data_IF_710240553907
#
_entry.id   IF_710240553907
#
_cell.length_a   1.000
_cell.length_b   1.000
_cell.length_c   1.000
_cell.angle_alpha   90.00
_cell.angle_beta   90.00
_cell.angle_gamma   90.00
#
_symmetry.space_group_name_H-M   'P 1'
#
loop_
_entity.id
_entity.type
_entity.pdbx_description
1 polymer ?
#
# COMPACT_ATOMS: atom_id res chain seq x y z
N UNK A 1 -2.25 9.78 11.03
CA UNK A 1 -0.87 9.24 10.24
C UNK A 1 -0.61 7.95 10.05
N UNK A 2 0.34 8.34 8.37
CA UNK A 2 -0.21 7.15 7.97
C UNK A 2 1.32 6.71 7.72
N UNK A 3 1.94 5.05 8.06
CA UNK A 3 3.27 4.75 7.71
C UNK A 3 3.42 4.34 6.46
N UNK A 4 4.57 5.19 5.80
CA UNK A 4 4.91 4.23 4.58
C UNK A 4 6.16 3.21 4.56
N UNK A 5 5.92 2.02 4.06
CA UNK A 5 7.09 1.22 3.70
C UNK A 5 8.23 0.68 2.75
N UNK A 6 8.63 1.06 2.21
CA UNK A 6 9.31 0.76 0.74
C UNK A 6 10.19 0.13 0.60
N UNK A 7 10.37 -0.13 -0.47
CA UNK A 7 11.76 -0.62 -1.06
C UNK A 7 11.82 -0.74 -2.12
N UNK A 8 12.93 -0.14 -2.38
CA UNK A 8 13.69 0.58 -3.94
C UNK A 8 15.07 -0.31 -4.30
N UNK A 9 15.36 -0.24 -5.42
CA UNK A 9 16.58 -0.27 -5.84
C UNK A 9 17.15 1.03 -5.95
N UNK A 10 18.70 1.15 -4.87
CA UNK A 10 19.96 2.32 -5.53
C UNK A 10 20.50 1.90 -6.69
N UNK A 11 21.69 3.08 -6.85
CA UNK A 11 22.03 3.12 -8.16
C UNK A 11 23.16 1.58 -8.49
N UNK A 12 23.07 0.76 -7.40
CA UNK A 12 24.22 -0.19 -7.42
C UNK A 12 23.06 -1.42 -7.42
N UNK A 13 21.86 -1.13 -7.69
CA UNK A 13 20.86 -2.56 -8.25
C UNK A 13 20.52 -3.04 -6.64
N UNK A 14 21.43 -2.51 -5.56
CA UNK A 14 20.63 -3.02 -4.12
C UNK A 14 19.13 -2.58 -3.65
N UNK A 15 18.51 -3.91 -2.96
CA UNK A 15 17.41 -3.17 -2.74
C UNK A 15 17.20 -2.59 -1.11
N UNK A 16 17.00 -1.27 -0.73
CA UNK A 16 16.78 -0.82 0.22
C UNK A 16 15.64 -0.59 0.68
N UNK A 17 15.39 -0.81 1.75
CA UNK A 17 13.64 -0.73 2.26
C UNK A 17 13.96 0.92 3.21
N UNK A 18 13.07 1.61 2.94
CA UNK A 18 12.40 2.42 3.72
C UNK A 18 11.59 2.82 4.49
N UNK A 19 11.60 3.20 5.29
CA UNK A 19 10.36 3.47 6.28
C UNK A 19 10.18 5.12 6.41
N UNK A 20 8.71 5.84 6.19
CA UNK A 20 8.32 7.27 6.91
C UNK A 20 6.99 7.38 7.39
N UNK A 21 6.79 8.47 8.11
CA UNK A 21 5.70 8.80 8.50
C UNK A 21 4.81 9.96 7.72
N UNK A 22 3.95 9.57 6.72
CA UNK A 22 3.21 10.86 6.15
C UNK A 22 2.10 11.01 7.21
N UNK A 23 2.19 12.50 7.16
CA UNK A 23 1.39 12.94 8.29
C UNK A 23 0.00 13.67 7.53
N UNK A 24 -0.14 13.78 5.72
CA UNK A 24 -1.03 14.20 5.11
C UNK A 24 -0.89 13.79 3.49
N UNK A 25 -1.72 13.71 2.48
CA UNK A 25 -1.64 13.41 1.09
C UNK A 25 -0.67 14.02 0.32
N UNK A 26 -0.23 15.28 0.60
CA UNK A 26 0.68 16.41 0.47
C UNK A 26 2.19 14.82 0.42
N UNK A 27 2.74 14.33 1.71
CA UNK A 27 3.22 13.58 1.60
C UNK A 27 3.56 12.36 0.61
N UNK A 28 1.92 11.76 0.70
CA UNK A 28 2.38 10.86 -0.20
C UNK A 28 2.60 10.95 -1.60
N UNK A 29 1.73 12.65 -2.07
CA UNK A 29 2.70 13.00 -3.38
C UNK A 29 3.87 13.26 -3.53
N UNK A 30 4.62 13.84 -2.16
CA UNK A 30 5.77 13.90 -2.66
C UNK A 30 6.75 12.75 -2.50
N UNK A 31 6.43 11.23 -2.16
CA UNK A 31 6.49 10.19 -1.61
C UNK A 31 6.40 9.97 -3.15
N UNK A 32 5.64 9.75 -3.72
CA UNK A 32 5.32 9.08 -5.17
C UNK A 32 6.37 9.98 -6.38
N UNK A 33 6.33 11.13 -5.36
CA UNK A 33 7.29 12.03 -6.76
C UNK A 33 8.75 11.96 -6.77
N UNK A 34 9.06 11.33 -5.31
CA UNK A 34 10.55 10.60 -5.49
C UNK A 34 11.18 9.27 -5.74
N UNK A 35 10.41 8.68 -5.87
CA UNK A 35 10.14 6.97 -5.63
C UNK A 35 11.15 6.93 -7.07
N UNK A 36 12.27 5.83 -7.20
CA UNK A 36 12.55 5.64 -8.34
C UNK A 36 12.00 4.68 -9.08
N UNK A 37 11.21 4.88 -9.67
CA UNK A 37 10.17 4.15 -10.65
C UNK A 37 10.84 3.43 -11.49
N UNK A 38 11.70 4.17 -12.11
CA UNK A 38 12.48 3.91 -13.28
C UNK A 38 13.02 2.48 -12.90
N UNK A 39 13.63 2.21 -11.49
CA UNK A 39 14.24 1.23 -11.45
C UNK A 39 14.03 0.34 -10.96
N UNK A 40 12.59 -0.33 -10.77
CA UNK A 40 11.63 -0.87 -10.33
C UNK A 40 10.65 -2.04 -11.50
N UNK A 41 11.11 -1.02 -12.75
CA UNK A 41 10.59 -1.90 -13.95
C UNK A 41 11.67 -2.67 -14.55
N UNK A 42 11.78 -4.09 -13.42
CA UNK A 42 12.98 -4.60 -14.36
C UNK A 42 11.93 -5.93 -14.76
N UNK A 43 12.60 -6.85 -15.95
CA UNK A 43 11.68 -7.46 -16.31
C UNK A 43 11.31 -8.43 -15.32
N UNK A 44 9.52 -8.74 -15.45
CA UNK A 44 9.12 -10.29 -14.63
C UNK A 44 9.89 -11.75 -14.70
N UNK A 45 11.44 -11.82 -15.35
CA UNK A 45 11.99 -12.71 -15.34
C UNK A 45 12.96 -13.16 -13.94
N UNK A 46 13.02 -12.17 -13.30
CA UNK A 46 14.10 -11.93 -11.92
C UNK A 46 12.77 -12.52 -11.00
N UNK A 47 12.71 -13.46 -10.45
CA UNK A 47 11.78 -14.08 -9.38
C UNK A 47 12.13 -13.36 -7.90
N UNK A 48 12.66 -12.42 -8.31
CA UNK A 48 12.66 -11.42 -6.61
C UNK A 48 11.67 -10.97 -6.41
N UNK A 49 10.93 -10.93 -5.04
CA UNK A 49 10.00 -9.99 -4.91
C UNK A 49 10.11 -8.78 -5.11
N UNK A 50 9.16 -7.83 -6.02
CA UNK A 50 9.81 -6.23 -6.13
C UNK A 50 9.25 -5.43 -5.33
N UNK A 51 9.98 -4.30 -5.01
CA UNK A 51 9.79 -3.09 -4.67
C UNK A 51 8.55 -2.84 -4.05
N UNK A 52 7.43 -3.32 -3.24
CA UNK A 52 6.10 -3.06 -2.82
C UNK A 52 6.30 -1.53 -2.12
N UNK A 53 5.26 -0.82 -2.38
CA UNK A 53 4.79 0.34 -1.32
C UNK A 53 4.10 0.02 -0.74
N UNK A 54 4.39 0.14 0.76
CA UNK A 54 3.03 -0.31 1.77
C UNK A 54 3.20 0.93 2.52
N UNK A 55 1.40 1.28 2.70
CA UNK A 55 0.71 2.34 3.39
C UNK A 55 0.05 1.80 4.49
N UNK A 56 0.09 2.33 6.15
CA UNK A 56 -0.84 1.41 6.74
C UNK A 56 -1.09 2.98 7.41
N UNK A 57 -2.46 2.99 7.99
CA UNK A 57 -2.95 3.89 8.62
C UNK A 57 -3.69 2.79 10.37
N UNK A 58 -3.39 3.31 11.52
CA UNK A 58 -3.68 2.65 12.37
C UNK A 58 -3.28 1.85 13.39
N UNK A 59 -2.76 0.75 13.82
CA UNK A 59 -2.25 0.13 14.66
C UNK A 59 -2.17 -1.29 14.22
N UNK A 60 -1.56 -2.60 15.29
CA UNK A 60 -2.08 -3.64 15.27
C UNK A 60 -3.11 -4.45 15.27
N UNK A 61 -4.02 -3.47 16.23
CA UNK A 61 -5.38 -4.26 16.56
C UNK A 61 -6.46 -3.65 15.15
N UNK A 62 -6.17 -2.38 14.36
CA UNK A 62 -7.25 -1.99 13.99
C UNK A 62 -6.43 -1.16 12.73
N UNK A 63 -6.56 -1.28 11.65
CA UNK A 63 -5.37 -1.07 10.40
C UNK A 63 -6.26 -0.54 9.51
N UNK A 64 -5.83 0.01 8.60
CA UNK A 64 -6.45 0.02 7.32
C UNK A 64 -4.96 0.69 6.34
N UNK A 65 -4.57 -0.39 5.03
CA UNK A 65 -3.31 -0.66 4.35
C UNK A 65 -3.91 -0.82 3.17
N UNK A 66 -2.78 -0.41 2.60
CA UNK A 66 -3.30 -0.25 1.02
C UNK A 66 -1.64 -0.71 0.40
N UNK A 67 -1.00 -1.57 -0.60
CA UNK A 67 0.02 -2.59 -0.87
C UNK A 67 0.02 -1.78 -2.65
N UNK A 68 1.03 -1.51 -3.00
CA UNK A 68 1.07 -0.73 -4.28
C UNK A 68 2.59 -1.83 -4.91
N UNK A 69 2.24 -2.94 -5.97
CA UNK A 69 3.51 -3.36 -6.38
C UNK A 69 3.43 -3.06 -8.01
N UNK A 70 4.28 -2.03 -8.30
CA UNK A 70 4.51 -1.51 -9.87
C UNK A 70 4.99 -3.25 -10.17
N UNK A 71 4.56 -3.06 -11.77
CA UNK A 71 5.05 -4.43 -12.93
C UNK A 71 5.33 -4.01 -14.33
N UNK A 72 4.87 -2.30 -14.27
CA UNK A 72 5.16 -1.45 -15.93
C UNK A 72 4.87 -0.05 -15.70
N UNK A 73 5.53 0.58 -16.44
CA UNK A 73 5.70 1.97 -16.21
C UNK A 73 4.36 2.42 -16.06
N UNK A 74 3.94 3.33 -14.73
CA UNK A 74 2.89 3.86 -14.65
C UNK A 74 1.77 3.03 -14.04
N UNK A 75 1.94 1.71 -13.77
CA UNK A 75 1.00 0.65 -13.66
C UNK A 75 1.84 -0.50 -12.79
N UNK A 76 0.83 -0.85 -11.76
CA UNK A 76 0.83 -1.86 -10.48
C UNK A 76 -0.47 -2.30 -10.11
N UNK A 77 0.08 -3.62 -10.11
CA UNK A 77 -1.18 -4.42 -8.46
C UNK A 77 -1.40 -3.49 -7.68
N UNK A 78 -2.56 -3.04 -7.13
CA UNK A 78 -3.09 -2.52 -5.72
C UNK A 78 -4.15 -3.46 -4.90
N UNK A 79 -3.63 -3.45 -3.48
CA UNK A 79 -3.93 -4.92 -2.17
C UNK A 79 -4.80 -3.65 -1.36
N UNK A 80 -5.84 -3.67 -1.34
CA UNK A 80 -6.19 -3.17 0.54
C UNK A 80 -6.65 -3.93 0.98
N UNK A 81 -6.18 -3.76 2.47
CA UNK A 81 -6.87 -4.51 3.69
C UNK A 81 -7.32 -3.67 4.52
N UNK A 82 -8.37 -3.90 5.14
CA UNK A 82 -8.73 -3.51 6.46
C UNK A 82 -9.12 -4.29 7.62
N UNK A 83 -8.45 -4.18 9.18
CA UNK A 83 -9.04 -5.00 9.99
C UNK A 83 -9.46 -3.85 11.17
N UNK A 84 -10.43 -4.24 11.45
CA UNK A 84 -11.50 -3.71 12.45
C UNK A 84 -10.93 -4.16 13.89
N UNK A 85 -11.15 -5.83 13.66
CA UNK A 85 -11.28 -6.42 14.98
C UNK A 85 -10.62 -7.88 14.66
N UNK A 86 -9.03 -8.16 15.31
CA UNK A 86 -8.28 -9.10 15.19
C UNK A 86 -9.18 -10.48 15.76
N UNK A 87 -8.92 -11.50 15.36
CA UNK A 87 -9.89 -12.53 16.03
C UNK A 87 -9.26 -13.06 16.85
N UNK A 88 -10.31 -13.58 17.79
CA UNK A 88 -9.70 -14.29 19.20
C UNK A 88 -9.74 -15.60 18.79
N UNK A 89 -8.30 -16.26 18.89
CA UNK A 89 -8.09 -17.83 17.89
C UNK A 89 -7.69 -18.11 16.97
N UNK A 90 -7.88 -16.80 16.00
CA UNK A 90 -7.64 -17.24 14.86
C UNK A 90 -8.79 -16.63 13.41
N UNK A 91 -10.29 -16.78 13.91
CA UNK A 91 -11.12 -16.67 13.33
C UNK A 91 -12.53 -16.05 14.10
N UNK A 92 -12.83 -16.98 15.00
CA UNK A 92 -13.94 -16.13 15.62
C UNK A 92 -13.43 -14.58 15.86
N UNK A 93 -14.68 -14.23 15.18
CA UNK A 93 -15.06 -12.41 15.29
C UNK A 93 -14.06 -11.99 14.81
N UNK A 94 -13.05 -11.81 13.88
CA UNK A 94 -12.29 -11.21 13.23
C UNK A 94 -12.97 -10.65 12.02
N UNK A 95 -13.17 -9.57 12.34
CA UNK A 95 -13.61 -8.34 11.25
C UNK A 95 -12.62 -7.68 10.34
N UNK A 96 -12.70 -8.47 9.08
CA UNK A 96 -11.35 -7.73 8.11
C UNK A 96 -12.02 -8.17 6.69
N UNK A 97 -11.27 -6.99 5.84
CA UNK A 97 -11.70 -7.39 4.36
C UNK A 97 -10.67 -6.99 3.60
N UNK A 98 -10.54 -7.51 2.04
CA UNK A 98 -9.33 -7.70 1.33
C UNK A 98 -10.15 -7.49 0.07
N UNK A 99 -9.65 -6.47 -0.43
CA UNK A 99 -9.87 -5.93 -2.11
C UNK A 99 -8.16 -6.47 -2.95
N UNK A 100 -8.79 -6.73 -3.67
CA UNK A 100 -7.57 -6.97 -4.94
C UNK A 100 -8.32 -5.82 -5.97
N UNK A 101 -7.42 -4.66 -6.61
CA UNK A 101 -7.93 -4.00 -7.91
C UNK A 101 -7.71 -3.81 -9.21
N UNK A 102 -6.86 -5.63 -9.00
CA UNK A 102 -5.92 -5.96 -10.07
C UNK A 102 -5.01 -4.89 -10.20
N UNK A 103 -5.22 -4.26 -12.06
CA UNK A 103 -4.61 -3.68 -12.54
C UNK A 103 -4.83 -2.20 -12.36
N UNK A 104 -3.80 -0.95 -11.67
CA UNK A 104 -4.47 -0.01 -11.56
C UNK A 104 -3.08 0.98 -12.00
N UNK A 105 -3.46 1.95 -12.45
CA UNK A 105 -2.23 3.29 -12.72
C UNK A 105 -1.56 4.06 -11.70
N UNK A 106 -0.97 4.42 -11.17
CA UNK A 106 -0.10 5.26 -10.46
C UNK A 106 -0.99 6.14 -9.98
N UNK A 107 -1.41 6.84 -10.88
CA UNK A 107 -2.35 8.41 -10.41
C UNK A 107 -3.83 7.65 -9.84
N UNK A 108 -4.37 6.49 -10.23
CA UNK A 108 -5.06 5.95 -9.60
C UNK A 108 -4.90 5.13 -8.22
N UNK A 109 -3.78 4.76 -8.00
CA UNK A 109 -3.33 3.99 -6.89
C UNK A 109 -2.77 4.76 -5.89
N UNK A 110 -2.53 6.56 -6.36
CA UNK A 110 -2.40 7.41 -5.63
C UNK A 110 -3.54 8.12 -4.83
N UNK A 111 -4.71 8.27 -5.19
CA UNK A 111 -6.09 8.78 -5.30
C UNK A 111 -6.69 7.34 -4.02
N UNK A 112 -6.56 6.05 -4.41
CA UNK A 112 -7.31 5.29 -3.37
C UNK A 112 -6.11 5.29 -1.93
N UNK A 113 -4.75 5.70 -2.30
CA UNK A 113 -4.25 5.43 -0.62
C UNK A 113 -4.28 6.66 -0.12
N UNK A 114 -5.10 8.04 -0.69
CA UNK A 114 -5.36 9.09 -0.16
C UNK A 114 -6.44 8.88 1.02
N UNK A 115 -7.41 7.98 0.93
CA UNK A 115 -8.40 7.67 1.59
C UNK A 115 -7.65 7.29 2.76
N UNK A 116 -6.79 6.49 3.37
CA UNK A 116 -6.18 6.38 4.52
C UNK A 116 -5.94 7.96 5.58
N UNK A 117 -5.71 9.03 5.02
CA UNK A 117 -5.79 10.31 5.25
C UNK A 117 -7.09 10.89 5.45
N UNK A 118 -8.09 10.68 4.79
CA UNK A 118 -9.37 11.36 4.98
C UNK A 118 -10.37 10.51 5.35
N UNK A 119 -10.12 9.36 5.65
CA UNK A 119 -11.40 8.34 6.15
C UNK A 119 -10.67 7.55 7.65
N UNK A 120 -11.61 7.16 8.52
CA UNK A 120 -11.32 6.45 9.94
C UNK A 120 -11.50 5.36 8.83
N UNK A 121 -10.68 4.16 9.75
CA UNK A 121 -10.63 2.85 9.39
C UNK A 121 -11.77 1.79 9.35
N UNK A 122 -12.86 2.53 9.81
CA UNK A 122 -14.45 1.79 9.51
C UNK A 122 -15.09 2.17 8.64
N UNK A 123 -15.07 3.52 7.83
CA UNK A 123 -15.26 3.63 6.92
C UNK A 123 -14.94 3.20 5.42
N UNK A 124 -13.59 3.71 5.68
CA UNK A 124 -12.63 2.03 4.68
C UNK A 124 -13.23 0.59 4.46
N UNK A 125 -13.17 0.38 5.81
CA UNK A 125 -13.60 -1.04 6.33
C UNK A 125 -15.38 -1.40 5.11
N UNK A 126 -16.07 -0.67 6.09
CA UNK A 126 -17.85 -0.63 5.47
C UNK A 126 -17.67 -0.34 3.85
N UNK A 127 -16.74 0.36 3.29
CA UNK A 127 -16.60 0.72 1.74
C UNK A 127 -16.00 -0.32 0.97
N UNK A 128 -15.45 -1.10 1.12
CA UNK A 128 -14.59 -2.25 0.43
C UNK A 128 -15.46 -3.57 1.14
N UNK A 129 -16.05 -3.80 1.87
CA UNK A 129 -16.51 -4.93 2.29
C UNK A 129 -17.08 -5.78 1.73
N UNK A 130 -18.09 -5.04 0.50
CA UNK A 130 -18.98 -5.32 -0.63
C UNK A 130 -18.74 -5.50 -1.83
N UNK A 131 -16.94 -5.34 -2.26
CA UNK A 131 -15.87 -5.30 -2.99
C UNK A 131 -16.10 -6.86 -3.95
#
# INVERSE_FOLDING_TARGET
MVTAVYSCRDAQGGLVEHREELASPRDLQALFARYPWQNEYLPLERDEAGGGLFFQAGNSKRRASYQFVPFERGLGWLHFEAVLKPGLFGWLGRRAVFVDFDRVSTSEAKHRIRELFDCDIETLFERHRDC
#
